data_IF_885039561551
#
_entry.id   IF_885039561551
#
_cell.length_a   1.000
_cell.length_b   1.000
_cell.length_c   1.000
_cell.angle_alpha   90.00
_cell.angle_beta   90.00
_cell.angle_gamma   90.00
#
_symmetry.space_group_name_H-M   'P 1'
#
loop_
_entity.id
_entity.type
_entity.pdbx_description
1 polymer ?
#
# COMPACT_ATOMS: atom_id res chain seq x y z
N UNK A 1 10.97 -4.97 -16.65
CA UNK A 1 9.51 -4.39 -16.81
C UNK A 1 9.32 -3.08 -16.76
N UNK A 2 8.95 -3.15 -16.16
CA UNK A 2 8.32 -1.47 -15.48
C UNK A 2 8.78 -0.13 -16.68
N UNK A 3 10.36 -0.01 -16.77
CA UNK A 3 10.57 0.41 -17.73
C UNK A 3 10.24 0.28 -19.36
N UNK A 4 9.93 -0.86 -20.35
CA UNK A 4 9.85 -1.14 -21.21
C UNK A 4 7.96 -0.42 -21.23
N UNK A 5 7.30 -0.87 -20.20
CA UNK A 5 5.49 -0.72 -20.31
C UNK A 5 5.85 0.76 -19.95
N UNK A 6 6.29 1.81 -19.76
CA UNK A 6 6.79 3.11 -19.48
C UNK A 6 6.82 3.79 -20.46
N UNK A 7 8.01 3.32 -21.25
CA UNK A 7 8.59 3.61 -22.56
C UNK A 7 7.23 3.71 -23.57
N UNK A 8 6.49 2.51 -23.49
CA UNK A 8 5.46 2.17 -24.13
C UNK A 8 4.43 2.96 -24.11
N UNK A 9 4.02 4.23 -23.29
CA UNK A 9 3.15 4.75 -22.60
C UNK A 9 1.88 4.11 -21.72
N UNK A 10 2.40 2.67 -21.35
CA UNK A 10 1.33 1.95 -20.58
C UNK A 10 1.47 2.77 -19.25
N UNK A 11 0.70 3.31 -18.37
CA UNK A 11 0.53 3.66 -17.06
C UNK A 11 0.94 3.34 -16.24
N UNK A 12 2.03 3.00 -15.59
CA UNK A 12 2.26 1.62 -14.01
C UNK A 12 2.34 2.90 -12.84
N UNK A 13 1.47 1.56 -12.04
CA UNK A 13 1.45 2.08 -10.95
C UNK A 13 1.93 0.87 -9.72
N UNK A 14 2.60 1.49 -8.91
CA UNK A 14 3.67 0.67 -7.83
C UNK A 14 2.60 0.29 -6.99
N UNK A 15 2.79 -0.87 -6.34
CA UNK A 15 1.64 -1.10 -5.25
C UNK A 15 3.43 -2.19 -4.03
N UNK A 16 3.01 -1.46 -2.98
CA UNK A 16 3.91 -1.43 -1.94
C UNK A 16 3.15 -2.29 -1.01
N UNK A 17 2.95 -3.74 -1.18
CA UNK A 17 2.57 -4.25 0.10
C UNK A 17 3.11 -6.34 -0.15
N UNK A 18 3.13 -6.21 1.09
CA UNK A 18 2.77 -5.69 2.09
C UNK A 18 3.33 -4.58 3.28
N UNK A 19 3.54 -3.24 3.58
CA UNK A 19 3.70 -2.71 4.30
C UNK A 19 4.06 -3.53 5.78
N UNK A 20 4.72 -3.88 6.71
CA UNK A 20 5.22 -4.17 7.64
C UNK A 20 6.30 -3.25 8.84
N UNK A 21 5.51 -2.87 9.48
CA UNK A 21 6.05 -1.48 10.69
C UNK A 21 7.31 -2.29 11.32
N UNK A 22 8.52 -1.98 11.14
CA UNK A 22 10.01 -2.46 12.01
C UNK A 22 10.41 -3.04 11.44
N UNK A 23 10.33 -3.77 9.89
CA UNK A 23 10.52 -4.59 8.94
C UNK A 23 11.16 -4.09 7.83
N UNK A 24 10.06 -3.52 6.53
CA UNK A 24 10.18 -2.86 5.77
C UNK A 24 9.65 -1.41 5.40
N UNK A 25 8.96 -0.86 6.53
CA UNK A 25 8.31 0.46 6.16
C UNK A 25 9.12 1.45 6.31
N UNK A 26 10.60 1.60 6.67
CA UNK A 26 11.31 1.97 6.09
C UNK A 26 11.93 2.55 4.76
N UNK A 27 11.89 1.39 3.88
CA UNK A 27 12.39 1.33 2.79
C UNK A 27 11.61 1.99 1.85
N UNK A 28 10.45 2.36 2.32
CA UNK A 28 9.43 3.37 1.72
C UNK A 28 10.04 3.62 0.37
N UNK A 29 10.88 5.07 1.19
CA UNK A 29 11.26 6.08 -0.33
C UNK A 29 11.97 5.37 -1.33
N UNK A 30 13.40 4.38 -0.53
CA UNK A 30 14.23 3.87 -1.49
C UNK A 30 13.43 3.35 -2.92
N UNK A 31 12.58 2.09 -2.31
CA UNK A 31 11.65 1.59 -3.40
C UNK A 31 10.55 2.47 -4.29
N UNK A 32 10.27 3.65 -3.86
CA UNK A 32 9.48 4.66 -4.47
C UNK A 32 10.26 5.15 -5.53
N UNK A 33 11.82 5.86 -4.91
CA UNK A 33 12.79 6.42 -5.89
C UNK A 33 12.78 5.29 -7.31
N UNK A 34 13.08 4.19 -6.73
CA UNK A 34 13.88 3.18 -7.85
C UNK A 34 12.30 3.07 -8.92
N UNK A 35 11.44 2.90 -8.30
CA UNK A 35 10.52 2.64 -9.05
C UNK A 35 10.22 3.61 -9.92
N UNK A 36 10.59 4.98 -9.36
CA UNK A 36 9.80 6.33 -9.98
C UNK A 36 11.33 6.36 -11.43
N UNK A 37 12.53 6.11 -10.80
CA UNK A 37 13.62 6.08 -12.00
C UNK A 37 13.16 5.16 -13.31
N UNK A 38 12.32 4.06 -12.86
CA UNK A 38 12.16 2.86 -13.77
C UNK A 38 10.60 3.74 -14.83
N UNK A 39 10.08 5.14 -13.94
CA UNK A 39 8.89 5.69 -15.01
C UNK A 39 7.40 5.26 -14.49
N UNK A 40 7.44 4.59 -13.24
CA UNK A 40 6.26 4.47 -13.05
C UNK A 40 5.85 6.16 -12.68
N UNK A 41 3.98 5.88 -12.89
CA UNK A 41 3.32 7.17 -12.27
C UNK A 41 2.63 7.29 -11.23
N UNK A 42 2.25 6.55 -10.60
CA UNK A 42 1.79 6.44 -9.03
C UNK A 42 2.32 5.29 -8.06
N UNK A 43 1.90 5.35 -7.37
CA UNK A 43 2.18 4.06 -5.96
C UNK A 43 0.63 3.70 -5.05
N UNK A 44 1.05 3.07 -4.59
CA UNK A 44 0.10 2.67 -3.39
C UNK A 44 0.05 2.17 -2.41
N UNK A 45 -0.14 1.32 -1.14
CA UNK A 45 0.41 0.59 -0.64
C UNK A 45 -0.54 -0.17 0.23
N UNK A 46 -0.22 -1.29 0.93
CA UNK A 46 -1.41 -1.47 2.35
C UNK A 46 -0.41 -2.02 3.18
N UNK A 47 -0.49 -1.76 4.68
CA UNK A 47 -0.53 -2.68 6.02
C UNK A 47 -0.53 -4.05 5.39
N UNK A 48 0.41 -4.45 6.48
CA UNK A 48 0.34 -6.31 6.89
C UNK A 48 -0.34 -6.34 7.44
N UNK A 49 -1.43 -7.72 7.43
CA UNK A 49 -2.41 -8.13 8.10
C UNK A 49 -2.32 -9.51 8.16
N UNK A 50 -2.62 -10.40 9.51
CA UNK A 50 -2.41 -11.69 9.90
C UNK A 50 -4.00 -12.14 10.12
N UNK A 51 -4.38 -12.19 9.15
CA UNK A 51 -5.32 -12.91 9.10
C UNK A 51 -5.43 -14.18 9.58
N UNK A 52 -6.61 -15.03 10.04
CA UNK A 52 -6.50 -16.61 10.71
C UNK A 52 -5.35 -16.84 10.93
N UNK A 53 -4.88 -18.37 10.53
CA UNK A 53 -3.57 -19.30 10.50
C UNK A 53 -1.97 -18.12 10.23
N UNK A 54 -2.25 -16.99 9.74
CA UNK A 54 -1.02 -16.72 8.88
C UNK A 54 -0.31 -15.43 10.28
N UNK A 55 -1.42 -15.58 11.52
CA UNK A 55 -1.11 -15.13 13.13
C UNK A 55 0.32 -15.56 13.85
N UNK A 56 -0.41 -16.97 13.51
CA UNK A 56 0.64 -17.95 14.29
C UNK A 56 2.08 -18.10 13.61
N UNK A 57 1.49 -18.54 11.87
CA UNK A 57 2.94 -18.75 11.05
C UNK A 57 3.42 -17.08 11.22
N UNK A 58 3.39 -15.98 10.90
CA UNK A 58 4.35 -15.19 11.22
C UNK A 58 5.03 -15.32 12.51
N UNK A 59 4.21 -15.23 13.59
CA UNK A 59 4.97 -14.85 14.85
C UNK A 59 6.06 -15.78 15.01
N UNK A 60 5.85 -17.40 14.60
CA UNK A 60 6.45 -18.15 14.92
C UNK A 60 8.28 -17.54 14.13
N UNK A 61 7.59 -17.58 12.66
CA UNK A 61 8.85 -17.21 12.12
C UNK A 61 8.92 -15.95 12.35
N UNK A 62 8.84 -14.92 12.55
CA UNK A 62 9.50 -13.58 13.20
C UNK A 62 10.40 -13.90 14.79
N UNK A 63 10.03 -14.70 15.51
CA UNK A 63 10.57 -14.86 16.45
C UNK A 63 12.15 -15.88 16.24
N UNK A 64 12.16 -16.46 15.13
CA UNK A 64 13.08 -17.59 14.46
C UNK A 64 14.33 -16.26 13.74
N UNK A 65 13.31 -15.21 12.64
CA UNK A 65 14.78 -14.96 12.20
C UNK A 65 14.63 -13.53 12.65
N UNK A 66 14.31 -12.77 13.61
CA UNK A 66 14.35 -11.88 13.88
C UNK A 66 14.43 -11.68 15.38
N UNK A 67 15.24 -12.73 16.24
CA UNK A 67 14.67 -12.75 17.53
C UNK A 67 14.56 -11.27 18.21
N UNK A 68 15.60 -10.38 17.84
CA UNK A 68 16.15 -8.99 18.73
C UNK A 68 15.12 -7.98 18.68
N UNK A 69 14.14 -7.96 17.74
CA UNK A 69 12.73 -7.00 17.25
C UNK A 69 11.71 -7.51 17.32
N UNK A 70 11.10 -9.03 16.81
CA UNK A 70 9.87 -9.81 17.18
C UNK A 70 8.90 -9.16 17.90
N UNK A 71 8.80 -9.01 18.69
CA UNK A 71 8.03 -8.21 19.86
C UNK A 71 7.36 -7.18 19.51
N UNK A 72 8.44 -6.36 19.01
CA UNK A 72 8.26 -4.74 18.61
C UNK A 72 7.28 -5.46 17.44
N UNK A 73 7.86 -5.59 16.60
CA UNK A 73 7.25 -5.83 15.36
C UNK A 73 5.90 -6.30 15.30
N UNK A 74 5.55 -7.42 16.09
CA UNK A 74 4.40 -7.70 16.45
C UNK A 74 3.23 -6.68 16.87
N UNK A 75 3.92 -5.87 17.92
CA UNK A 75 3.29 -5.11 18.83
C UNK A 75 3.10 -3.66 17.97
N UNK A 76 4.00 -3.30 16.68
CA UNK A 76 3.68 -2.13 16.12
C UNK A 76 2.36 -2.83 14.82
N UNK A 77 2.68 -4.05 14.46
CA UNK A 77 1.54 -4.39 13.66
C UNK A 77 0.23 -4.45 14.58
N UNK A 78 -0.02 -4.78 15.52
CA UNK A 78 -0.99 -4.46 16.35
C UNK A 78 -1.52 -3.50 16.78
N UNK A 79 -0.97 -2.49 16.76
CA UNK A 79 -1.13 -1.02 17.05
C UNK A 79 -1.76 -0.30 15.86
N UNK A 80 -1.05 -0.81 14.27
CA UNK A 80 -1.65 -0.52 13.68
C UNK A 80 -3.30 -1.08 13.25
N UNK A 81 -3.30 -2.06 14.08
CA UNK A 81 -5.03 -2.77 13.51
C UNK A 81 -6.13 -3.19 15.39
N UNK A 82 -5.65 -2.05 16.03
CA UNK A 82 -6.40 -1.64 17.41
C UNK A 82 -6.16 -2.86 18.58
N UNK A 83 -4.38 -3.12 18.38
CA UNK A 83 -4.06 -3.98 19.42
C UNK A 83 -3.91 -5.59 19.16
N UNK A 84 -4.46 -5.70 17.41
CA UNK A 84 -4.90 -6.98 17.19
C UNK A 84 -3.32 -7.24 16.28
N UNK A 85 -3.74 -8.43 15.65
CA UNK A 85 -2.67 -8.67 14.66
C UNK A 85 -3.27 -8.55 13.26
N UNK A 86 -4.64 -8.74 13.82
CA UNK A 86 -5.37 -8.91 12.23
C UNK A 86 -6.88 -7.24 12.26
N UNK A 87 -7.38 -7.29 11.74
CA UNK A 87 -9.19 -6.30 11.42
C UNK A 87 -9.66 -6.55 10.42
N UNK A 88 -10.71 -6.82 10.68
CA UNK A 88 -12.05 -7.05 9.56
C UNK A 88 -12.41 -6.20 9.15
N UNK A 89 -12.51 -4.39 9.77
CA UNK A 89 -13.21 -3.74 9.32
C UNK A 89 -12.62 -3.42 7.81
N UNK A 90 -13.24 -3.17 6.86
CA UNK A 90 -13.36 -2.86 5.59
C UNK A 90 -12.43 -1.60 5.45
N UNK A 91 -11.52 -1.30 4.54
CA UNK A 91 -10.82 0.44 4.32
C UNK A 91 -10.20 0.17 5.65
N UNK A 92 -10.13 0.38 6.80
CA UNK A 92 -8.57 0.25 7.81
C UNK A 92 -7.81 -1.04 8.09
N UNK A 93 -8.56 -1.93 7.86
CA UNK A 93 -7.65 -3.14 7.45
C UNK A 93 -6.31 -2.97 6.58
N UNK A 94 -6.90 -2.48 5.60
CA UNK A 94 -5.74 -2.31 4.30
C UNK A 94 -4.72 -1.25 4.60
N UNK A 95 -5.40 0.07 5.49
CA UNK A 95 -4.56 1.19 5.12
C UNK A 95 -3.85 0.78 6.76
N UNK A 96 -4.03 0.25 8.09
CA UNK A 96 -3.81 0.64 9.47
C UNK A 96 -4.54 2.27 10.23
N UNK A 97 -4.69 1.70 11.63
CA UNK A 97 -5.29 3.33 12.32
C UNK A 97 -4.27 3.43 12.78
N UNK A 98 -4.07 4.64 13.91
CA UNK A 98 -3.17 5.07 14.87
C UNK A 98 -2.24 5.44 14.21
N UNK A 99 -0.88 5.49 15.44
CA UNK A 99 0.32 6.60 15.48
C UNK A 99 1.18 5.91 14.50
N UNK A 100 1.83 4.66 13.98
CA UNK A 100 2.40 3.95 13.00
C UNK A 100 1.66 4.11 11.61
N UNK A 101 0.52 3.75 11.73
CA UNK A 101 -0.08 3.74 9.99
C UNK A 101 0.19 5.21 10.01
N UNK A 102 -0.20 6.50 10.57
CA UNK A 102 0.16 7.68 10.40
C UNK A 102 1.68 8.01 10.00
N UNK A 103 2.52 7.34 10.55
CA UNK A 103 3.84 8.28 10.38
C UNK A 103 4.39 7.49 8.91
N UNK A 104 3.79 6.02 8.36
CA UNK A 104 3.69 4.99 7.35
C UNK A 104 3.18 6.19 6.26
N UNK A 105 1.99 6.50 6.81
CA UNK A 105 1.15 7.56 5.45
C UNK A 105 1.98 9.05 5.48
N UNK A 106 2.75 9.34 6.12
CA UNK A 106 3.44 10.12 6.35
C UNK A 106 4.27 10.25 5.38
N UNK A 107 5.51 9.63 5.54
CA UNK A 107 6.79 8.95 5.22
C UNK A 107 6.61 8.71 3.60
N UNK A 108 5.12 7.63 3.22
CA UNK A 108 4.50 7.16 2.08
C UNK A 108 4.18 8.76 1.34
N UNK A 109 3.81 9.82 1.40
CA UNK A 109 2.91 10.68 1.10
C UNK A 109 4.16 11.83 0.79
N UNK A 110 5.08 11.80 1.31
CA UNK A 110 6.82 12.95 1.38
C UNK A 110 7.31 12.02 -0.06
N UNK A 111 7.17 10.52 0.63
CA UNK A 111 7.99 10.06 -0.99
C UNK A 111 7.48 10.27 -2.71
N UNK A 112 6.23 9.83 -2.28
CA UNK A 112 5.16 10.21 -3.60
C UNK A 112 5.58 11.93 -3.97
N UNK A 113 5.11 12.53 -3.11
CA UNK A 113 5.47 13.64 -3.60
C UNK A 113 7.25 13.98 -4.27
N UNK A 114 7.45 14.03 -3.52
CA UNK A 114 9.25 13.91 -3.99
C UNK A 114 9.25 13.28 -5.37
N UNK A 115 9.31 11.94 -5.29
CA UNK A 115 9.64 11.27 -6.89
C UNK A 115 8.62 11.23 -7.87
N UNK A 116 7.36 11.39 -7.70
CA UNK A 116 6.58 11.55 -8.21
C UNK A 116 5.76 12.37 -9.11
N UNK A 117 6.27 14.08 -8.18
CA UNK A 117 5.72 15.03 -8.56
C UNK A 117 5.11 15.33 -10.01
N UNK A 118 3.66 15.48 -10.34
CA UNK A 118 3.52 16.17 -11.39
C UNK A 118 3.02 14.82 -12.20
N UNK A 119 3.22 13.82 -11.85
CA UNK A 119 2.73 12.37 -12.69
C UNK A 119 1.18 11.96 -11.94
N UNK A 120 0.40 11.23 -12.60
CA UNK A 120 -0.78 10.59 -12.18
C UNK A 120 -1.30 9.93 -13.14
N UNK A 121 -2.14 9.08 -12.72
CA UNK A 121 -2.63 7.95 -13.46
C UNK A 121 -3.57 8.46 -14.64
N UNK A 122 -3.69 8.10 -15.91
CA UNK A 122 -5.06 8.81 -16.41
C UNK A 122 -6.32 8.80 -16.02
N UNK A 123 -7.04 9.42 -16.28
CA UNK A 123 -8.82 9.24 -16.12
C UNK A 123 -9.18 8.11 -16.22
N UNK A 124 -10.58 7.51 -15.73
CA UNK A 124 -10.85 6.43 -15.95
C UNK A 124 -11.48 6.49 -17.81
N UNK A 125 -11.57 5.55 -18.67
CA UNK A 125 -12.62 5.32 -19.59
C UNK A 125 -13.96 5.09 -19.47
N UNK A 126 -14.87 5.72 -19.23
CA UNK A 126 -15.96 5.47 -18.97
C UNK A 126 -17.30 5.03 -20.24
N UNK A 127 -16.86 5.45 -21.48
CA UNK A 127 -17.64 5.74 -22.65
C UNK A 127 -18.28 4.07 -22.42
N UNK A 128 -17.53 2.83 -22.16
CA UNK A 128 -17.80 1.38 -22.71
C UNK A 128 -18.63 0.90 -21.14
N UNK A 129 -18.76 1.95 -20.28
CA UNK A 129 -19.27 1.43 -18.96
C UNK A 129 -21.11 2.16 -18.77
N UNK A 130 -22.00 0.99 -18.27
CA UNK A 130 -23.36 1.37 -18.05
C UNK A 130 -24.14 1.31 -16.63
N UNK A 131 -23.83 2.33 -15.97
CA UNK A 131 -24.50 2.25 -14.58
C UNK A 131 -25.68 0.76 -14.57
N UNK A 132 -25.71 0.25 -13.52
CA UNK A 132 -26.72 -0.25 -13.37
C UNK A 132 -28.18 -0.10 -13.33
N UNK A 133 -28.30 1.25 -13.11
CA UNK A 133 -29.67 2.45 -13.53
C UNK A 133 -30.07 2.34 -14.79
N UNK A 134 -28.66 2.29 -16.12
CA UNK A 134 -28.70 2.68 -17.51
C UNK A 134 -28.20 3.77 -17.07
N UNK A 135 -27.83 4.72 -18.70
CA UNK A 135 -27.55 5.62 -18.66
C UNK A 135 -28.71 6.76 -18.82
N UNK A 136 -29.50 7.63 -18.14
CA UNK A 136 -30.63 8.07 -17.82
C UNK A 136 -30.45 9.49 -19.07
N UNK A 137 -31.33 8.99 -20.29
CA UNK A 137 -31.60 10.14 -21.30
C UNK A 137 -31.38 11.45 -20.76
N UNK A 138 -30.65 12.36 -21.40
CA UNK A 138 -30.61 13.76 -21.13
C UNK A 138 -32.54 14.29 -21.52
N UNK A 139 -32.97 14.54 -20.33
CA UNK A 139 -34.57 15.05 -20.46
C UNK A 139 -34.32 16.84 -21.46
N UNK A 140 -34.43 16.58 -22.65
CA UNK A 140 -34.51 18.01 -23.64
C UNK A 140 -33.98 19.31 -23.08
#
# INVERSE_FOLDING_TARGET
LINKLASENIPVRLMLAPIVPGLNSDEIPAVIKAAADEGICAAIFTVVRLNGAIAEIFTDWIHKAYPDRADKVLQMIADCHGGKLNDSRFGARMSGDGKVAESIHQLFRISVNRFLKGKSLPPFDLSHFTPTGGKQLDLF
#
